data_IF_305343059115
#
_entry.id   IF_305343059115
#
_cell.length_a   1.000
_cell.length_b   1.000
_cell.length_c   1.000
_cell.angle_alpha   90.00
_cell.angle_beta   90.00
_cell.angle_gamma   90.00
#
_symmetry.space_group_name_H-M   'P 1'
#
loop_
_entity.id
_entity.type
_entity.pdbx_description
1 polymer ?
#
# COMPACT_ATOMS: atom_id res chain seq x y z
N UNK A 1 -29.66 20.33 31.46
CA UNK A 1 -30.05 20.78 30.24
C UNK A 1 -28.81 19.51 29.45
N UNK A 2 -29.36 18.50 28.47
CA UNK A 2 -28.75 17.67 27.92
C UNK A 2 -28.67 18.39 26.70
N UNK A 3 -27.28 19.10 26.51
CA UNK A 3 -26.89 19.19 25.14
C UNK A 3 -26.51 17.91 24.13
N UNK A 4 -27.71 17.90 23.27
CA UNK A 4 -27.78 16.56 22.40
C UNK A 4 -26.18 16.65 21.43
N UNK A 5 -24.85 16.07 21.62
CA UNK A 5 -24.02 15.83 20.70
C UNK A 5 -24.08 16.22 19.30
N UNK A 6 -23.73 17.22 18.79
CA UNK A 6 -23.99 17.99 17.54
C UNK A 6 -23.01 16.60 16.48
N UNK A 7 -23.53 16.96 15.19
CA UNK A 7 -22.72 16.06 14.00
C UNK A 7 -21.02 16.70 13.85
N UNK A 8 -20.96 17.99 14.63
CA UNK A 8 -19.72 18.17 14.33
C UNK A 8 -19.14 18.02 15.40
N UNK A 9 -19.52 17.79 16.87
CA UNK A 9 -18.39 17.27 17.96
C UNK A 9 -18.53 15.59 18.03
N UNK A 10 -19.41 14.87 17.18
CA UNK A 10 -18.82 13.31 16.64
C UNK A 10 -17.94 13.23 15.93
N UNK A 11 -17.84 13.86 14.68
CA UNK A 11 -16.77 14.02 13.51
C UNK A 11 -15.41 14.25 14.57
N UNK A 12 -15.28 15.41 15.60
CA UNK A 12 -14.43 15.84 16.43
C UNK A 12 -14.02 14.44 17.00
N UNK A 13 -14.98 13.90 17.84
CA UNK A 13 -14.20 13.06 18.85
C UNK A 13 -13.87 11.39 18.02
N UNK A 14 -14.10 11.64 17.41
CA UNK A 14 -13.70 10.45 16.01
C UNK A 14 -12.26 11.05 15.48
N UNK A 15 -12.28 11.82 14.74
CA UNK A 15 -11.05 12.27 14.80
C UNK A 15 -9.44 12.50 16.24
N UNK A 16 -10.48 12.84 17.05
CA UNK A 16 -9.79 12.51 18.32
C UNK A 16 -9.14 11.18 18.59
N UNK A 17 -9.95 10.17 18.40
CA UNK A 17 -10.06 9.22 19.24
C UNK A 17 -8.99 8.07 18.07
N UNK A 18 -9.05 8.57 16.48
CA UNK A 18 -8.10 7.78 16.05
C UNK A 18 -6.43 8.67 16.08
N UNK A 19 -6.57 10.08 15.91
CA UNK A 19 -5.55 10.74 15.91
C UNK A 19 -4.58 10.01 17.15
N UNK A 20 -5.58 9.97 18.41
CA UNK A 20 -4.60 8.80 19.64
C UNK A 20 -4.18 7.34 19.48
N UNK A 21 -4.81 6.80 18.62
CA UNK A 21 -4.53 5.43 18.45
C UNK A 21 -3.41 5.41 17.27
N UNK A 22 -3.61 6.67 16.31
CA UNK A 22 -1.69 6.60 15.49
C UNK A 22 -0.65 7.21 16.39
N UNK A 23 -0.94 8.33 17.51
CA UNK A 23 0.45 8.41 18.19
C UNK A 23 0.73 7.09 18.84
N UNK A 24 -0.37 5.74 19.61
CA UNK A 24 0.03 4.42 19.97
C UNK A 24 0.89 3.99 19.23
N UNK A 25 0.91 3.85 17.65
CA UNK A 25 1.58 2.94 16.85
C UNK A 25 3.09 3.98 16.60
N UNK A 26 3.00 5.20 16.68
CA UNK A 26 4.20 6.27 16.71
C UNK A 26 4.95 5.91 18.12
N UNK A 27 4.74 4.93 19.29
CA UNK A 27 5.87 5.04 20.37
C UNK A 27 6.61 4.21 19.78
N UNK A 28 7.41 3.71 20.80
CA UNK A 28 8.88 3.39 20.96
C UNK A 28 8.91 2.15 20.35
N UNK A 29 7.92 1.29 21.54
CA UNK A 29 8.04 -0.36 21.53
C UNK A 29 7.55 -0.73 20.08
N UNK A 30 6.43 0.27 19.57
CA UNK A 30 5.63 -0.15 18.40
C UNK A 30 6.78 0.35 17.00
N UNK A 31 7.66 1.43 17.25
CA UNK A 31 8.69 1.30 16.14
C UNK A 31 10.19 0.49 16.22
N UNK A 32 10.20 -0.41 17.20
CA UNK A 32 10.89 -1.57 17.37
C UNK A 32 10.69 -2.38 16.27
N UNK A 33 11.69 -3.46 16.18
CA UNK A 33 11.77 -4.75 15.39
C UNK A 33 11.54 -4.30 13.81
N UNK A 34 12.16 -3.54 12.98
CA UNK A 34 11.33 -2.80 11.86
C UNK A 34 10.36 -2.40 11.71
N UNK A 35 9.78 -1.96 12.69
CA UNK A 35 8.29 -0.90 13.17
C UNK A 35 7.53 -1.59 12.69
N UNK A 36 7.40 -3.02 12.52
CA UNK A 36 5.97 -4.13 12.43
C UNK A 36 4.88 -3.81 12.95
N UNK A 37 5.17 -3.34 14.42
CA UNK A 37 3.97 -3.56 14.96
C UNK A 37 3.29 -2.01 15.04
N UNK A 38 3.61 -0.63 14.67
CA UNK A 38 3.17 0.16 13.78
C UNK A 38 2.61 0.05 12.69
N UNK A 39 2.92 -0.72 11.47
CA UNK A 39 2.41 -0.98 10.60
C UNK A 39 1.71 -1.65 10.68
N UNK A 40 1.54 -3.05 11.53
CA UNK A 40 -0.05 -3.38 11.92
C UNK A 40 -1.10 -2.69 12.73
N UNK A 41 -0.73 -1.58 13.39
CA UNK A 41 -1.82 -0.76 13.53
C UNK A 41 -1.85 0.23 13.34
N UNK A 42 -1.57 0.70 12.34
CA UNK A 42 -1.91 1.68 11.41
C UNK A 42 -2.57 0.92 9.87
N UNK A 43 -2.60 -0.33 9.53
CA UNK A 43 -3.17 -1.01 8.95
C UNK A 43 -4.45 -1.01 9.93
N UNK A 44 -4.90 -1.37 10.95
CA UNK A 44 -6.06 -2.05 11.75
C UNK A 44 -6.64 -0.72 11.78
N UNK A 45 -6.31 0.49 12.01
CA UNK A 45 -6.64 1.65 11.84
C UNK A 45 -7.15 1.98 10.66
N UNK A 46 -6.73 2.09 9.84
CA UNK A 46 -7.04 2.42 8.30
C UNK A 46 -7.84 1.69 7.89
N UNK A 47 -8.16 0.42 8.05
CA UNK A 47 -9.00 -0.70 7.82
C UNK A 47 -10.15 -0.22 8.46
N UNK A 48 -10.08 -0.06 9.77
CA UNK A 48 -11.72 0.18 10.27
C UNK A 48 -12.58 2.26 10.30
N UNK A 49 -11.63 2.65 9.46
CA UNK A 49 -11.86 4.19 8.70
C UNK A 49 -12.48 3.90 7.71
N UNK A 50 -11.80 3.29 6.69
CA UNK A 50 -12.51 2.79 5.53
C UNK A 50 -13.79 1.97 5.81
N UNK A 51 -14.48 1.36 6.63
CA UNK A 51 -15.25 0.76 7.29
C UNK A 51 -16.40 2.11 7.89
N UNK A 52 -15.84 3.28 8.32
CA UNK A 52 -16.69 4.16 8.53
C UNK A 52 -17.41 5.06 7.45
N UNK A 53 -16.11 5.57 6.15
CA UNK A 53 -16.64 5.65 4.47
C UNK A 53 -17.48 5.01 4.38
N UNK A 54 -17.30 3.35 4.16
CA UNK A 54 -17.90 2.56 3.21
C UNK A 54 -18.72 1.56 3.85
N UNK A 55 -19.71 2.05 4.39
CA UNK A 55 -20.65 0.91 5.69
C UNK A 55 -21.37 -0.34 4.56
N UNK A 56 -21.72 0.18 3.55
CA UNK A 56 -22.46 -0.82 2.71
C UNK A 56 -21.49 -1.96 1.87
N UNK A 57 -19.78 -1.37 1.55
CA UNK A 57 -19.34 -2.45 0.91
C UNK A 57 -18.74 -3.60 1.46
N UNK A 58 -18.96 -5.02 1.58
CA UNK A 58 -18.69 -5.87 2.64
C UNK A 58 -17.34 -6.44 2.43
N UNK A 59 -16.46 -5.94 0.91
CA UNK A 59 -15.43 -6.66 0.62
C UNK A 59 -13.90 -5.55 1.53
N UNK A 60 -13.83 -6.36 2.51
CA UNK A 60 -12.31 -5.17 3.19
C UNK A 60 -11.74 -4.80 2.14
N UNK A 61 -11.19 -5.18 1.28
CA UNK A 61 -10.31 -5.21 0.18
C UNK A 61 -10.90 -4.05 -0.52
N UNK A 62 -12.22 -3.83 -1.29
CA UNK A 62 -12.68 -2.75 -1.68
C UNK A 62 -12.69 -1.12 -1.26
N UNK A 63 -13.25 -1.82 0.19
CA UNK A 63 -12.95 -0.45 1.31
C UNK A 63 -11.41 0.23 1.27
N UNK A 64 -10.74 -0.69 1.95
CA UNK A 64 -9.31 -0.33 1.98
C UNK A 64 -8.92 0.56 0.82
N UNK A 65 -8.60 -0.22 -0.63
CA UNK A 65 -8.90 0.26 -1.53
C UNK A 65 -9.42 1.63 -2.47
N UNK A 66 -10.73 1.49 -2.49
CA UNK A 66 -11.64 2.89 -2.51
C UNK A 66 -10.91 3.85 -1.13
N UNK A 67 -10.72 3.93 0.05
CA UNK A 67 -10.17 4.87 0.65
C UNK A 67 -8.76 5.17 0.50
N UNK A 68 -7.75 4.53 0.31
CA UNK A 68 -6.52 4.89 -0.35
C UNK A 68 -7.07 6.08 -1.68
N UNK A 69 -7.50 5.56 -3.22
CA UNK A 69 -8.15 6.56 -3.57
C UNK A 69 -8.50 7.85 -3.29
N UNK A 70 -9.22 7.93 -2.57
CA UNK A 70 -9.66 9.51 -1.80
C UNK A 70 -8.52 10.09 -1.48
N UNK A 71 -6.95 9.38 -0.57
CA UNK A 71 -6.18 9.95 0.15
C UNK A 71 -5.17 10.92 -1.27
N UNK A 72 -5.56 11.89 -1.52
CA UNK A 72 -5.12 12.62 -2.70
C UNK A 72 -3.53 12.81 -2.78
N UNK A 73 -3.03 12.91 -1.60
CA UNK A 73 -1.40 12.75 -1.08
C UNK A 73 -0.64 11.93 -1.74
N UNK A 74 -1.62 10.92 -2.14
CA UNK A 74 -0.74 9.38 -2.70
C UNK A 74 -1.28 9.43 -4.34
N UNK A 75 -0.43 10.29 -4.87
CA UNK A 75 -0.94 9.80 -6.32
C UNK A 75 -0.26 8.88 -7.24
N UNK A 76 0.72 8.59 -6.58
CA UNK A 76 1.76 7.08 -7.16
C UNK A 76 0.49 5.94 -6.70
N UNK A 77 -0.45 5.66 -5.76
CA UNK A 77 -1.39 4.87 -5.38
C UNK A 77 -1.51 4.20 -6.80
N UNK A 78 -1.94 5.09 -7.83
CA UNK A 78 -2.44 4.81 -9.32
C UNK A 78 -1.28 4.04 -10.24
N UNK A 79 -0.02 4.52 -9.59
CA UNK A 79 0.96 4.10 -11.12
C UNK A 79 1.52 2.59 -10.97
N UNK A 80 1.99 2.52 -11.95
CA UNK A 80 2.41 0.26 -12.01
C UNK A 80 3.43 0.26 -11.17
N UNK A 81 3.79 -0.51 -10.39
CA UNK A 81 5.05 -1.17 -10.04
C UNK A 81 5.89 -1.06 -11.43
N UNK A 82 6.89 -1.06 -11.82
CA UNK A 82 7.88 -1.31 -13.13
C UNK A 82 8.39 -2.70 -12.44
N UNK A 83 9.33 -2.96 -11.19
CA UNK A 83 9.87 -3.95 -10.11
C UNK A 83 8.41 -5.33 -10.15
N UNK A 84 7.32 -5.24 -10.17
CA UNK A 84 6.21 -6.05 -10.05
C UNK A 84 6.21 -6.42 -11.55
N UNK A 85 6.15 -5.74 -12.48
CA UNK A 85 5.20 -5.79 -14.17
C UNK A 85 6.70 -6.54 -14.49
N UNK A 86 8.04 -6.35 -14.44
CA UNK A 86 9.21 -7.14 -15.20
C UNK A 86 8.99 -8.27 -13.96
N UNK A 87 9.03 -8.62 -12.69
CA UNK A 87 9.32 -9.99 -12.55
C UNK A 87 8.01 -11.26 -13.29
N UNK A 88 6.81 -10.54 -13.30
CA UNK A 88 6.06 -11.10 -13.94
C UNK A 88 6.73 -11.58 -15.55
N UNK A 89 7.17 -11.16 -16.00
CA UNK A 89 7.94 -11.30 -17.46
C UNK A 89 9.51 -12.69 -17.21
N UNK A 90 9.62 -12.46 -15.96
CA UNK A 90 11.06 -13.19 -15.33
C UNK A 90 10.16 -15.26 -15.21
N UNK A 91 8.77 -14.71 -14.06
CA UNK A 91 8.43 -16.33 -13.80
C UNK A 91 7.55 -16.90 -14.62
N UNK A 92 6.84 -15.77 -15.36
CA UNK A 92 5.63 -16.04 -16.68
C UNK A 92 6.62 -17.11 -17.52
N UNK A 93 6.56 -18.70 -17.39
CA UNK A 93 6.85 -19.48 -18.57
C UNK A 93 5.96 -19.33 -20.02
N UNK A 94 6.41 -19.49 -20.84
CA UNK A 94 5.51 -19.85 -22.45
C UNK A 94 4.88 -18.15 -22.77
N UNK A 95 6.00 -17.30 -22.41
CA UNK A 95 5.33 -15.95 -22.36
C UNK A 95 4.49 -15.90 -24.46
N UNK A 96 3.11 -15.58 -24.59
CA UNK A 96 2.97 -15.08 -25.63
C UNK A 96 3.31 -14.22 -26.71
N UNK A 97 3.31 -14.19 -27.81
CA UNK A 97 3.90 -13.32 -29.01
C UNK A 97 3.98 -11.90 -28.58
N UNK A 98 2.40 -11.73 -28.65
CA UNK A 98 1.73 -10.30 -28.38
C UNK A 98 2.14 -9.67 -27.08
N UNK A 99 2.83 -10.58 -26.29
CA UNK A 99 3.90 -10.01 -25.16
C UNK A 99 4.44 -9.39 -25.05
N UNK A 100 5.64 -9.65 -26.28
CA UNK A 100 6.54 -9.22 -26.29
C UNK A 100 7.05 -7.72 -26.26
N UNK A 101 6.25 -6.94 -27.03
CA UNK A 101 6.38 -5.55 -26.95
C UNK A 101 6.29 -5.10 -25.99
N UNK A 102 5.30 -5.53 -24.77
CA UNK A 102 4.74 -4.78 -23.80
C UNK A 102 6.32 -5.17 -22.77
N UNK A 103 6.97 -6.73 -23.16
CA UNK A 103 8.24 -6.87 -21.95
C UNK A 103 9.21 -6.19 -22.30
N UNK A 104 9.82 -5.89 -23.75
CA UNK A 104 10.78 -4.80 -24.09
C UNK A 104 10.55 -3.35 -23.61
N UNK A 105 9.21 -2.90 -23.81
CA UNK A 105 9.07 -2.04 -23.21
C UNK A 105 9.42 -1.29 -21.35
N UNK A 106 8.52 -2.56 -21.43
CA UNK A 106 9.12 -2.59 -19.36
C UNK A 106 10.10 -2.86 -18.78
N UNK A 107 11.17 -3.80 -19.42
CA UNK A 107 12.44 -4.30 -19.10
C UNK A 107 13.38 -2.81 -19.69
N UNK A 108 12.90 -2.18 -20.60
CA UNK A 108 13.74 -1.20 -21.07
C UNK A 108 13.52 0.15 -19.97
N UNK A 109 12.38 0.64 -19.92
CA UNK A 109 11.86 1.70 -18.97
C UNK A 109 12.73 1.28 -17.47
N UNK A 110 12.39 0.16 -17.15
CA UNK A 110 13.35 -0.29 -15.52
C UNK A 110 14.13 -0.20 -15.55
N UNK A 111 14.96 -1.00 -16.62
CA UNK A 111 16.55 -1.23 -16.60
C UNK A 111 17.38 0.66 -16.67
N UNK A 112 16.99 1.29 -17.00
CA UNK A 112 16.57 2.91 -17.30
C UNK A 112 16.68 3.26 -15.75
N UNK A 113 15.74 3.42 -15.22
CA UNK A 113 15.45 3.86 -13.99
C UNK A 113 16.13 2.69 -13.15
N UNK A 114 16.05 1.37 -12.65
CA UNK A 114 16.80 1.14 -11.86
C UNK A 114 17.56 0.17 -12.06
N UNK A 115 18.95 0.82 -12.62
CA UNK A 115 20.33 -0.28 -12.81
C UNK A 115 20.62 -0.82 -11.94
N UNK A 116 21.13 -2.37 -12.00
CA UNK A 116 21.84 -3.40 -11.34
C UNK A 116 23.15 -2.69 -11.70
N UNK A 117 23.62 -2.69 -10.41
CA UNK A 117 25.27 -2.33 -10.36
C UNK A 117 25.76 -3.43 -9.13
N UNK A 118 26.74 -3.63 -9.59
CA UNK A 118 27.32 -4.66 -8.50
C UNK A 118 28.49 -4.00 -7.59
N UNK A 119 27.63 -3.29 -6.68
CA UNK A 119 28.93 -2.00 -5.98
C UNK A 119 27.87 -2.13 -4.92
N UNK A 120 28.43 -1.78 -3.72
CA UNK A 120 27.95 -1.97 -2.05
C UNK A 120 26.89 -0.55 -1.71
N UNK A 121 26.70 0.37 -2.89
CA UNK A 121 26.11 1.33 -2.21
C UNK A 121 24.40 0.96 -2.26
N UNK A 122 23.88 2.00 -1.35
CA UNK A 122 22.09 1.52 -1.18
C UNK A 122 21.48 3.11 -1.21
N UNK A 123 21.15 2.56 -2.38
CA UNK A 123 20.06 3.64 -3.25
C UNK A 123 18.79 3.27 -3.04
N UNK A 124 18.31 4.73 -2.71
CA UNK A 124 16.70 4.57 -2.59
C UNK A 124 16.21 5.64 -3.96
N UNK A 125 15.65 5.12 -4.23
CA UNK A 125 14.65 5.76 -5.51
C UNK A 125 13.05 6.44 -5.29
N UNK A 126 12.46 6.82 -5.66
CA UNK A 126 11.03 7.26 -5.38
C UNK A 126 9.83 6.25 -6.27
N UNK A 127 9.08 6.08 -5.77
CA UNK A 127 8.01 5.42 -6.74
C UNK A 127 7.28 6.27 -7.64
N UNK A 128 7.54 7.14 -7.26
CA UNK A 128 6.91 8.84 -8.34
C UNK A 128 7.65 8.12 -9.61
N UNK A 129 8.77 7.34 -10.09
CA UNK A 129 9.51 6.93 -11.42
C UNK A 129 8.39 6.09 -12.02
N UNK A 130 7.78 5.34 -11.19
CA UNK A 130 6.84 4.02 -11.54
C UNK A 130 5.46 4.92 -12.94
N UNK A 131 5.37 3.78 -14.09
CA UNK A 131 4.39 4.25 -15.29
C UNK A 131 3.58 4.18 -14.74
N UNK A 132 2.37 4.99 -15.46
CA UNK A 132 0.92 5.28 -15.67
C UNK A 132 0.54 4.25 -16.45
N UNK A 133 -0.92 3.16 -15.87
CA UNK A 133 -1.53 2.63 -16.38
C UNK A 133 -2.03 2.76 -18.01
N UNK A 134 -2.19 3.49 -18.08
CA UNK A 134 -2.33 4.27 -19.48
C UNK A 134 -1.43 4.22 -20.59
N UNK A 135 -0.07 4.58 -20.22
CA UNK A 135 1.12 3.64 -21.03
C UNK A 135 1.54 1.90 -21.00
N UNK A 136 0.95 1.31 -19.92
CA UNK A 136 0.95 0.09 -19.64
C UNK A 136 -0.47 -0.95 -20.82
N UNK A 137 -1.40 -0.25 -20.93
CA UNK A 137 -2.71 -0.83 -21.92
C UNK A 137 -2.15 -0.16 -23.06
N UNK A 138 -1.70 0.40 -23.46
CA UNK A 138 -0.90 0.52 -24.95
C UNK A 138 -0.22 -0.68 -25.63
N UNK A 139 0.36 -1.13 -24.70
CA UNK A 139 0.86 -2.56 -24.48
C UNK A 139 0.68 -3.60 -24.13
N UNK A 140 -0.47 -4.04 -23.24
CA UNK A 140 -0.96 -4.60 -22.63
C UNK A 140 -1.94 -5.42 -24.03
N UNK A 141 -1.46 -6.89 -23.72
CA UNK A 141 -2.52 -7.71 -24.90
C UNK A 141 -4.40 -7.72 -24.17
N UNK A 142 -4.99 -7.57 -25.81
CA UNK A 142 -6.67 -7.35 -24.94
C UNK A 142 -7.14 -8.37 -26.27
N UNK A 143 -8.48 -8.37 -25.21
CA UNK A 143 -9.89 -9.64 -26.40
C UNK A 143 -10.41 -9.12 -26.33
N UNK A 144 -11.36 -8.46 -27.12
CA UNK A 144 -12.79 -7.59 -27.40
C UNK A 144 -12.54 -6.32 -26.95
N UNK A 145 -11.15 -5.71 -27.00
CA UNK A 145 -10.96 -4.46 -26.28
C UNK A 145 -10.83 -4.32 -25.13
N UNK A 146 -10.72 -5.87 -24.12
CA UNK A 146 -10.70 -5.50 -23.09
C UNK A 146 -9.22 -6.00 -22.84
N UNK A 147 -8.48 -6.03 -21.19
CA UNK A 147 -7.10 -6.62 -21.25
C UNK A 147 -7.31 -7.94 -20.62
N UNK A 148 -6.78 -8.77 -21.25
CA UNK A 148 -6.45 -10.15 -20.66
C UNK A 148 -5.23 -10.52 -19.89
N UNK A 149 -5.55 -11.74 -18.95
CA UNK A 149 -4.42 -11.94 -18.28
C UNK A 149 -3.29 -12.07 -19.08
N UNK A 150 -1.88 -11.84 -18.11
CA UNK A 150 -0.60 -12.68 -18.62
C UNK A 150 -0.85 -13.62 -17.10
N UNK A 151 -0.12 -15.05 -17.54
CA UNK A 151 -0.53 -15.48 -16.35
C UNK A 151 -1.44 -15.65 -15.53
N UNK A 152 -1.22 -14.88 -14.66
CA UNK A 152 -2.74 -15.18 -13.51
C UNK A 152 -3.35 -14.00 -13.26
N UNK A 153 -2.58 -12.54 -13.87
CA UNK A 153 -2.91 -11.18 -13.41
C UNK A 153 -3.15 -10.13 -14.82
N UNK A 154 -4.01 -9.16 -14.41
CA UNK A 154 -4.40 -8.05 -15.22
C UNK A 154 -3.84 -6.96 -14.64
N UNK A 155 -3.57 -6.28 -15.57
CA UNK A 155 -2.62 -4.90 -14.95
C UNK A 155 -2.93 -4.04 -14.13
N UNK A 156 -4.28 -4.00 -13.99
CA UNK A 156 -4.24 -2.80 -12.62
C UNK A 156 -3.98 -3.80 -11.77
N UNK A 157 -3.71 -4.83 -11.00
CA UNK A 157 -3.25 -5.82 -9.94
C UNK A 157 -1.63 -5.28 -9.51
N UNK A 158 -0.63 -4.26 -10.69
CA UNK A 158 0.60 -3.89 -10.58
C UNK A 158 0.75 -2.44 -9.88
N UNK A 159 -0.94 -1.98 -9.86
CA UNK A 159 -0.84 -0.42 -8.86
C UNK A 159 -0.68 -0.36 -7.71
N UNK A 160 0.05 0.58 -6.68
CA UNK A 160 0.35 0.27 -6.36
C UNK A 160 -0.40 0.48 -4.95
N UNK A 161 -1.69 1.09 -5.40
CA UNK A 161 -2.79 0.32 -4.17
C UNK A 161 -3.06 -0.80 -3.86
N UNK A 162 -3.04 -1.60 -4.43
CA UNK A 162 -3.27 -2.69 -4.81
C UNK A 162 -2.37 -3.71 -4.41
N UNK A 163 -1.03 -3.34 -4.46
CA UNK A 163 0.30 -4.01 -3.81
C UNK A 163 0.38 -3.80 -2.40
N UNK A 164 -0.27 -2.55 -1.75
CA UNK A 164 -0.49 -2.08 -0.41
C UNK A 164 -1.15 -2.77 0.53
N UNK A 165 -2.80 -3.30 -0.61
CA UNK A 165 -3.34 -4.04 -0.13
C UNK A 165 -2.77 -5.53 0.31
N UNK A 166 -1.77 -5.69 -0.62
CA UNK A 166 -1.11 -7.39 -0.52
C UNK A 166 0.31 -7.54 0.87
N UNK A 167 0.76 -6.07 0.97
CA UNK A 167 1.39 -5.71 2.04
C UNK A 167 0.79 -5.63 3.05
N UNK A 168 -0.35 -5.53 3.23
CA UNK A 168 -1.03 -4.92 4.48
C UNK A 168 -1.90 -6.87 5.17
N UNK A 169 -2.12 -7.63 3.86
CA UNK A 169 -2.04 -8.75 4.20
C UNK A 169 -1.46 -9.56 4.53
N UNK A 170 0.25 -9.14 3.98
CA UNK A 170 1.42 -10.44 5.06
C UNK A 170 1.81 -9.43 6.44
N UNK A 171 1.32 -8.32 6.37
CA UNK A 171 1.94 -7.42 8.17
C UNK A 171 0.79 -8.01 8.84
N UNK A 172 -0.59 -7.61 8.29
CA UNK A 172 -1.61 -7.74 9.43
C UNK A 172 -1.94 -9.77 9.90
N UNK A 173 -1.88 -10.44 8.68
CA UNK A 173 -2.14 -12.09 8.65
C UNK A 173 -0.85 -13.09 8.98
N UNK A 174 -0.07 -12.70 8.71
CA UNK A 174 1.68 -13.38 8.75
C UNK A 174 2.59 -12.32 9.67
N UNK A 175 2.19 -11.16 9.81
CA UNK A 175 3.37 -10.52 10.71
C UNK A 175 4.56 -10.11 10.30
N UNK A 176 4.64 -10.66 9.00
CA UNK A 176 5.66 -10.40 8.31
C UNK A 176 5.43 -9.08 7.31
N UNK A 177 6.74 -8.49 7.50
CA UNK A 177 7.18 -7.62 6.23
C UNK A 177 7.51 -8.32 4.98
N UNK A 178 6.75 -8.11 3.82
CA UNK A 178 7.23 -8.59 2.70
C UNK A 178 8.63 -7.67 1.85
N UNK A 179 9.78 -8.66 1.57
CA UNK A 179 10.88 -8.30 0.61
C UNK A 179 11.89 -8.10 1.63
N UNK A 180 13.24 -7.48 1.21
CA UNK A 180 14.34 -7.81 2.23
C UNK A 180 14.91 -5.98 1.86
N UNK A 181 14.12 -5.25 2.04
CA UNK A 181 14.31 -3.28 1.88
C UNK A 181 13.51 -3.33 3.85
N UNK A 182 14.88 -2.50 4.05
CA UNK A 182 15.09 -2.45 5.54
C UNK A 182 14.99 -1.00 5.39
N UNK A 183 14.02 -0.39 6.93
CA UNK A 183 14.01 0.81 7.09
C UNK A 183 15.38 1.01 8.19
N UNK A 184 16.34 1.63 7.66
CA UNK A 184 17.41 1.76 8.50
C UNK A 184 18.13 2.64 8.63
N UNK A 185 17.98 3.53 9.73
CA UNK A 185 18.51 4.75 10.37
C UNK A 185 17.58 6.09 10.52
N UNK A 186 17.71 7.14 10.73
CA UNK A 186 17.01 8.26 11.43
C UNK A 186 16.28 8.79 10.37
N UNK A 187 16.76 8.96 8.83
CA UNK A 187 16.47 9.26 7.66
C UNK A 187 15.34 8.43 7.00
N UNK A 188 14.11 8.46 7.55
CA UNK A 188 13.32 6.96 6.82
C UNK A 188 12.26 8.02 5.88
N UNK A 189 12.65 7.82 4.78
CA UNK A 189 11.14 8.23 3.59
C UNK A 189 9.89 8.39 4.50
N UNK A 190 9.44 9.38 4.12
CA UNK A 190 8.07 9.62 4.61
C UNK A 190 6.58 9.28 3.63
N UNK A 191 7.84 8.79 2.25
CA UNK A 191 6.66 8.08 0.85
C UNK A 191 7.26 7.01 0.56
N UNK A 192 6.17 5.93 0.28
CA UNK A 192 6.92 4.39 -0.57
C UNK A 192 8.00 4.60 -1.84
N UNK A 193 9.23 3.90 -1.14
CA UNK A 193 10.28 3.81 -2.20
C UNK A 193 11.10 2.50 -2.72
N UNK A 194 11.46 2.02 -3.71
CA UNK A 194 12.61 1.13 -4.04
C UNK A 194 14.11 1.37 -3.15
N UNK A 195 14.43 0.72 -2.84
CA UNK A 195 15.10 0.34 -1.70
C UNK A 195 16.45 -0.82 -3.26
N UNK A 196 17.66 -0.13 -3.24
CA UNK A 196 18.54 -1.26 -3.52
C UNK A 196 19.29 -2.11 -2.42
N UNK A 197 19.32 -3.38 -2.72
CA UNK A 197 19.39 -4.04 -1.64
C UNK A 197 20.31 -5.15 -2.32
N UNK A 198 22.05 -4.92 -1.22
CA UNK A 198 22.83 -5.97 -1.86
C UNK A 198 22.94 -7.06 -1.13
N UNK A 199 23.37 -8.19 -1.65
CA UNK A 199 23.65 -9.11 -1.12
C UNK A 199 24.89 -9.90 -1.46
N UNK A 200 25.24 -10.69 -0.69
CA UNK A 200 26.95 -11.51 -0.71
C UNK A 200 26.42 -12.61 -2.08
N UNK A 201 26.82 -12.39 -3.26
CA UNK A 201 26.63 -13.56 -3.97
C UNK A 201 27.18 -15.11 -3.98
N UNK A 202 28.58 -14.73 -4.27
CA UNK A 202 29.63 -15.80 -4.04
C UNK A 202 31.37 -14.91 -3.17
N UNK A 203 31.86 -16.20 -2.89
CA UNK A 203 33.46 -15.81 -2.59
C UNK A 203 33.99 -16.11 -3.61
N UNK A 204 35.14 -15.52 -4.00
CA UNK A 204 36.33 -15.76 -4.64
C UNK A 204 37.64 -15.17 -4.51
N UNK A 205 38.62 -15.64 -5.02
CA UNK A 205 39.90 -15.96 -4.19
C UNK A 205 40.51 -14.18 -4.77
N UNK A 206 39.47 -13.41 -5.50
CA UNK A 206 40.25 -11.83 -5.88
C UNK A 206 38.75 -10.90 -5.12
N UNK A 207 38.30 -11.57 -4.10
CA UNK A 207 37.19 -11.30 -3.12
C UNK A 207 35.37 -11.89 -3.39
N UNK A 208 34.78 -11.03 -2.34
CA UNK A 208 33.41 -10.86 -2.47
C UNK A 208 32.84 -10.01 -3.38
N UNK A 209 31.84 -11.03 -4.19
CA UNK A 209 30.80 -11.03 -5.21
C UNK A 209 29.47 -10.47 -5.15
N UNK A 210 29.22 -9.11 -5.05
CA UNK A 210 27.98 -8.74 -4.56
C UNK A 210 26.51 -9.07 -6.06
N UNK A 211 25.54 -9.45 -5.12
CA UNK A 211 24.62 -9.07 -6.34
C UNK A 211 23.52 -8.30 -6.16
N UNK A 212 23.06 -7.35 -6.62
CA UNK A 212 21.93 -6.29 -5.94
C UNK A 212 20.89 -6.44 -6.86
N UNK A 213 19.24 -6.26 -5.85
CA UNK A 213 18.16 -6.07 -6.06
C UNK A 213 17.25 -4.89 -5.35
N UNK A 214 16.35 -4.61 -6.57
CA UNK A 214 15.50 -3.61 -6.03
C UNK A 214 14.04 -3.88 -4.99
N UNK A 215 13.90 -3.42 -4.07
CA UNK A 215 12.61 -3.94 -3.28
C UNK A 215 12.34 -3.09 -3.33
N UNK A 216 10.62 -3.04 -3.27
CA UNK A 216 9.66 -2.03 -2.90
C UNK A 216 9.37 -1.78 -1.09
N UNK A 217 9.42 -0.76 -0.63
CA UNK A 217 9.37 -0.37 0.44
C UNK A 217 8.27 0.17 0.85
N UNK A 218 7.15 -0.40 2.02
CA UNK A 218 5.69 1.06 2.02
C UNK A 218 6.94 1.06 3.90
N UNK A 219 7.31 2.65 3.92
CA UNK A 219 8.17 2.57 5.76
C UNK A 219 6.76 2.91 6.55
N UNK A 220 7.15 3.19 7.91
CA UNK A 220 6.22 3.10 8.84
C UNK A 220 5.43 4.21 8.50
N UNK A 221 5.85 5.42 8.56
CA UNK A 221 5.85 6.36 8.62
C UNK A 221 4.54 7.39 7.13
N UNK A 222 4.65 6.49 6.28
CA UNK A 222 4.07 6.17 5.31
C UNK A 222 2.67 5.87 5.39
N UNK A 223 2.48 4.94 6.52
CA UNK A 223 1.29 4.29 6.93
C UNK A 223 0.39 5.43 8.04
N UNK A 224 1.32 5.78 8.70
CA UNK A 224 1.06 7.02 9.63
C UNK A 224 0.34 8.25 8.85
N UNK A 225 1.19 8.32 7.72
CA UNK A 225 0.38 9.68 6.92
C UNK A 225 -0.93 9.40 6.21
N UNK A 226 -0.72 8.29 5.96
CA UNK A 226 -2.26 7.90 4.97
C UNK A 226 -3.15 7.33 6.01
N UNK A 227 -2.96 6.95 7.24
CA UNK A 227 -4.09 7.05 8.33
C UNK A 227 -4.66 8.81 8.49
N UNK A 228 -3.62 9.33 9.14
CA UNK A 228 -3.94 11.02 9.08
C UNK A 228 -5.06 11.26 8.29
N UNK A 229 -4.42 11.28 6.98
CA UNK A 229 -5.59 11.77 5.82
C UNK A 229 -6.20 10.79 5.79
N UNK A 230 -6.73 9.68 5.50
CA UNK A 230 -7.66 9.20 6.25
C UNK A 230 -9.01 9.49 6.98
N UNK A 231 -8.11 9.66 8.27
CA UNK A 231 -9.37 10.65 8.96
C UNK A 231 -10.03 12.17 8.32
N UNK A 232 -9.10 12.52 7.68
CA UNK A 232 -9.67 13.65 6.93
C UNK A 232 -10.45 13.44 5.71
N UNK A 233 -10.31 12.84 5.02
CA UNK A 233 -11.28 12.20 3.80
C UNK A 233 -12.48 11.81 4.89
N UNK A 234 -12.28 10.29 5.26
CA UNK A 234 -13.44 10.75 6.42
C UNK A 234 -14.61 11.40 7.22
N UNK A 235 -13.97 12.50 7.38
CA UNK A 235 -13.94 13.62 8.44
C UNK A 235 -14.96 14.51 7.31
N UNK A 236 -14.61 14.83 6.61
CA UNK A 236 -15.17 15.86 5.25
C UNK A 236 -16.38 14.90 4.46
N UNK A 237 -16.33 13.72 4.19
CA UNK A 237 -17.14 12.81 4.06
C UNK A 237 -18.71 13.12 4.64
N UNK A 238 -18.83 12.37 6.14
CA UNK A 238 -19.66 12.64 6.90
C UNK A 238 -20.15 14.08 6.98
N UNK A 239 -19.57 14.88 7.26
CA UNK A 239 -19.96 16.30 7.69
C UNK A 239 -20.79 16.36 5.68
N UNK A 240 -19.98 16.37 4.72
CA UNK A 240 -20.51 17.04 3.35
C UNK A 240 -21.67 15.97 3.62
N UNK A 241 -22.03 14.61 3.60
CA UNK A 241 -23.10 13.73 3.30
C UNK A 241 -24.13 14.11 5.00
N UNK A 242 -24.12 14.78 5.75
CA UNK A 242 -24.51 14.94 6.98
C UNK A 242 -24.84 13.16 7.71
N UNK A 243 -23.88 12.86 7.57
CA UNK A 243 -23.90 10.86 8.09
C UNK A 243 -22.66 10.71 9.35
N UNK A 244 -23.26 9.98 10.32
CA UNK A 244 -22.57 10.07 11.96
C UNK A 244 -21.14 8.95 11.57
N UNK A 245 -20.21 9.45 11.82
CA UNK A 245 -18.66 8.29 11.78
C UNK A 245 -19.11 7.02 12.20
N UNK A 246 -20.11 7.16 13.07
CA UNK A 246 -19.92 5.89 14.25
C UNK A 246 -21.11 4.55 13.60
N UNK A 247 -21.72 5.07 12.56
CA UNK A 247 -23.34 4.40 12.12
C UNK A 247 -22.80 2.99 11.24
N UNK A 248 -21.22 3.07 11.05
CA UNK A 248 -21.17 1.42 10.60
C UNK A 248 -20.64 0.54 11.67
N UNK A 249 -20.16 0.43 12.92
CA UNK A 249 -19.98 -0.18 13.41
C UNK A 249 -20.89 -0.57 14.63
N UNK A 250 -21.36 -1.71 14.85
CA UNK A 250 -22.62 -2.22 15.92
C UNK A 250 -22.17 -1.73 17.01
N UNK A 251 -23.08 -0.79 17.64
CA UNK A 251 -23.32 -0.62 19.17
C UNK A 251 -23.74 -1.38 19.74
N UNK A 252 -23.10 -2.12 20.62
CA UNK A 252 -23.83 -2.98 21.97
C UNK A 252 -22.65 -4.44 22.28
N UNK A 253 -23.38 -5.24 23.14
CA UNK A 253 -22.29 -6.12 23.57
C UNK A 253 -22.07 -7.00 22.85
N UNK A 254 -23.12 -7.21 21.94
CA UNK A 254 -22.73 -8.80 21.29
C UNK A 254 -22.29 -8.98 19.95
N UNK A 255 -21.31 -9.25 19.81
CA UNK A 255 -20.59 -9.84 18.83
C UNK A 255 -21.05 -10.49 17.46
N UNK A 256 -22.05 -10.42 17.42
CA UNK A 256 -23.36 -11.08 16.15
C UNK A 256 -23.82 -9.56 15.80
N UNK A 257 -23.92 -8.75 15.18
CA UNK A 257 -24.79 -7.68 15.06
C UNK A 257 -25.57 -7.19 14.67
N UNK A 258 -26.55 -8.20 14.82
CA UNK A 258 -27.71 -8.66 14.55
C UNK A 258 -28.29 -8.44 15.80
N UNK A 259 -28.08 -9.28 16.73
CA UNK A 259 -28.44 -9.13 18.14
C UNK A 259 -28.20 -7.72 19.02
N UNK A 260 -27.49 -6.69 18.44
CA UNK A 260 -27.61 -5.65 19.06
C UNK A 260 -29.00 -4.56 18.50
N UNK A 261 -29.78 -4.99 17.41
CA UNK A 261 -30.93 -4.24 17.14
C UNK A 261 -31.66 -4.84 17.63
N UNK A 262 -32.03 -3.44 18.74
CA UNK A 262 -33.58 -3.65 19.71
C UNK A 262 -34.55 -2.75 18.75
#
# INVERSE_FOLDING_TARGET
MNDSETLSDKVSRFQMYYLDLIKTAECEPNLANQKVHSKILCCSIFDAISKSVFPDITSNRERFVSLVRLCESWPESQKISLLHLVRLFEVTQNLPSNVKKLKEFSENTFSKLFPISNGLDTENKPISLDTDIDSILLHWPKQNGKPIKIGRVLPHQFKHENLLWLYRNSVVHEYRTPGKGVELGQYNPESAFYQKVSNVSSFTDKGIIYSNQWELVYPASFFVELCKQAINVASAIHLKNNTCPFTAYSEGTYWIPDFNNI
#
